data_IF_807536277447
#
_entry.id   IF_807536277447
#
_cell.length_a   1.000
_cell.length_b   1.000
_cell.length_c   1.000
_cell.angle_alpha   90.00
_cell.angle_beta   90.00
_cell.angle_gamma   90.00
#
_symmetry.space_group_name_H-M   'P 1'
#
loop_
_entity.id
_entity.type
_entity.pdbx_description
1 polymer ?
#
# COMPACT_ATOMS: atom_id res chain seq x y z
N UNK A 1 -33.85 -10.18 -47.57
CA UNK A 1 -33.72 -9.13 -46.06
C UNK A 1 -33.80 -10.02 -44.91
N UNK A 2 -33.83 -11.40 -44.35
CA UNK A 2 -33.44 -12.15 -42.69
C UNK A 2 -31.95 -12.75 -42.72
N UNK A 3 -31.29 -12.80 -43.93
CA UNK A 3 -29.98 -13.21 -43.74
C UNK A 3 -29.20 -11.57 -43.12
N UNK A 4 -29.56 -10.04 -43.44
CA UNK A 4 -29.12 -8.87 -42.88
C UNK A 4 -29.00 -8.99 -41.65
N UNK A 5 -30.06 -9.40 -41.20
CA UNK A 5 -30.38 -9.47 -39.59
C UNK A 5 -29.39 -10.55 -38.69
N UNK A 6 -29.38 -11.35 -39.22
CA UNK A 6 -28.38 -12.20 -38.97
C UNK A 6 -26.89 -11.87 -38.80
N UNK A 7 -26.44 -11.06 -40.03
CA UNK A 7 -25.15 -10.70 -40.25
C UNK A 7 -24.83 -9.47 -39.19
N UNK A 8 -26.05 -8.90 -38.77
CA UNK A 8 -25.96 -7.47 -38.06
C UNK A 8 -25.61 -8.01 -36.55
N UNK A 9 -26.64 -9.46 -36.01
CA UNK A 9 -26.55 -9.56 -34.45
C UNK A 9 -25.25 -10.27 -34.36
N UNK A 10 -24.67 -10.85 -35.40
CA UNK A 10 -23.50 -11.97 -35.06
C UNK A 10 -22.07 -10.87 -35.10
N UNK A 11 -22.13 -9.79 -35.77
CA UNK A 11 -21.23 -8.60 -35.96
C UNK A 11 -21.50 -7.88 -34.40
N UNK A 12 -22.48 -7.14 -33.96
CA UNK A 12 -22.77 -7.02 -32.56
C UNK A 12 -22.38 -7.92 -31.34
N UNK A 13 -22.58 -9.29 -31.96
CA UNK A 13 -21.57 -10.44 -30.68
C UNK A 13 -20.40 -10.49 -30.62
N UNK A 14 -19.45 -10.13 -31.80
CA UNK A 14 -18.01 -10.28 -32.13
C UNK A 14 -17.75 -8.98 -31.05
N UNK A 15 -18.04 -7.60 -32.06
CA UNK A 15 -18.12 -6.81 -30.93
C UNK A 15 -18.14 -6.06 -29.38
N UNK A 16 -18.57 -7.31 -28.98
CA UNK A 16 -18.92 -7.23 -27.61
C UNK A 16 -18.34 -7.89 -26.72
N UNK A 17 -17.22 -8.98 -27.60
CA UNK A 17 -16.38 -9.96 -27.03
C UNK A 17 -14.76 -9.18 -27.45
N UNK A 18 -14.89 -7.86 -28.28
CA UNK A 18 -13.89 -7.60 -28.20
C UNK A 18 -13.97 -5.98 -27.84
N UNK A 19 -13.96 -6.04 -26.29
CA UNK A 19 -14.47 -5.02 -25.65
C UNK A 19 -13.00 -4.56 -25.81
N UNK A 20 -12.68 -3.09 -25.93
CA UNK A 20 -10.93 -2.85 -25.77
C UNK A 20 -10.63 -3.58 -24.46
N UNK A 21 -9.37 -4.11 -24.64
CA UNK A 21 -8.48 -4.27 -23.53
C UNK A 21 -8.55 -3.31 -22.37
N UNK A 22 -8.83 -3.17 -21.59
CA UNK A 22 -8.97 -2.74 -20.04
C UNK A 22 -7.63 -2.01 -20.11
N UNK A 23 -6.97 -1.40 -20.70
CA UNK A 23 -5.78 -0.30 -20.57
C UNK A 23 -6.01 -0.19 -19.02
N UNK A 24 -4.98 -1.15 -18.66
CA UNK A 24 -4.86 -0.81 -17.15
C UNK A 24 -3.76 0.64 -17.87
N UNK A 25 -4.89 2.05 -17.05
CA UNK A 25 -4.10 3.07 -16.43
C UNK A 25 -3.08 2.33 -15.40
N UNK A 26 -2.19 1.94 -15.69
CA UNK A 26 -0.71 2.40 -15.29
C UNK A 26 -0.72 4.09 -15.14
N UNK A 27 -1.72 4.42 -14.30
CA UNK A 27 -1.58 6.16 -13.46
C UNK A 27 -0.87 5.66 -12.55
N UNK A 28 0.31 5.29 -12.63
CA UNK A 28 1.53 6.27 -11.46
C UNK A 28 1.04 7.30 -11.37
N UNK A 29 -0.06 7.62 -10.84
CA UNK A 29 -0.68 9.31 -10.48
C UNK A 29 -0.14 9.08 -8.76
N UNK A 30 -0.61 10.38 -8.33
CA UNK A 30 0.12 10.41 -6.99
C UNK A 30 -0.27 9.58 -6.05
N UNK A 31 -1.28 8.92 -6.12
CA UNK A 31 -1.71 7.80 -5.45
C UNK A 31 -0.66 6.39 -5.26
N UNK A 32 -0.22 5.96 -6.55
CA UNK A 32 1.10 4.87 -6.57
C UNK A 32 2.42 5.39 -5.67
N UNK A 33 2.54 6.84 -5.64
CA UNK A 33 3.47 7.57 -4.99
C UNK A 33 3.46 7.39 -3.77
N UNK A 34 2.09 7.71 -2.94
CA UNK A 34 1.64 7.55 -2.05
C UNK A 34 1.37 6.02 -1.30
N UNK A 35 1.01 5.37 -2.01
CA UNK A 35 0.82 3.98 -1.82
C UNK A 35 2.06 3.22 -1.40
N UNK A 36 3.43 3.99 -2.11
CA UNK A 36 4.60 3.53 -1.52
C UNK A 36 5.10 4.05 -0.64
N UNK A 37 4.97 5.07 -0.44
CA UNK A 37 5.06 5.59 0.94
C UNK A 37 4.73 5.41 2.28
N UNK A 38 3.76 4.98 2.09
CA UNK A 38 2.86 4.43 3.28
C UNK A 38 3.29 2.96 3.18
N UNK A 39 3.51 2.18 2.26
CA UNK A 39 4.00 0.74 2.25
C UNK A 39 5.57 0.87 3.22
N UNK A 40 6.43 1.51 2.75
CA UNK A 40 7.89 1.79 3.31
C UNK A 40 8.06 2.50 4.64
N UNK A 41 6.96 2.82 5.26
CA UNK A 41 6.46 3.50 6.03
C UNK A 41 5.80 2.38 7.41
N UNK A 42 4.87 1.60 6.94
CA UNK A 42 4.49 0.60 7.58
C UNK A 42 5.22 -0.43 7.48
N UNK A 43 6.67 -0.61 7.06
CA UNK A 43 7.32 -1.50 7.20
C UNK A 43 8.50 -1.12 8.78
N UNK A 44 8.35 -0.22 9.06
CA UNK A 44 8.90 0.44 10.37
C UNK A 44 8.28 -0.17 11.01
N UNK A 45 7.05 -0.56 11.63
CA UNK A 45 6.81 -1.65 12.44
C UNK A 45 7.78 -3.23 12.76
N UNK A 46 8.12 -3.40 11.20
CA UNK A 46 9.12 -4.89 11.12
C UNK A 46 10.45 -4.28 11.49
N UNK A 47 10.77 -3.14 11.30
CA UNK A 47 12.39 -3.10 11.48
C UNK A 47 12.72 -3.75 12.97
N UNK A 48 14.38 -4.37 12.50
CA UNK A 48 14.25 -5.45 14.05
C UNK A 48 14.17 -4.99 15.53
N UNK A 49 15.07 -3.56 14.97
CA UNK A 49 15.39 -2.91 16.87
C UNK A 49 13.90 -2.89 17.03
N UNK A 50 12.52 -1.81 16.16
CA UNK A 50 11.11 -1.78 16.30
C UNK A 50 10.34 -3.15 16.83
N UNK A 51 10.53 -3.79 15.83
CA UNK A 51 10.20 -5.24 16.18
C UNK A 51 10.04 -5.55 17.89
N UNK A 52 11.66 -5.84 18.20
CA UNK A 52 11.57 -5.80 19.49
C UNK A 52 11.57 -5.21 20.24
N UNK A 53 11.08 -3.96 20.63
CA UNK A 53 10.98 -3.38 21.70
C UNK A 53 9.56 -3.52 21.84
N UNK A 54 8.72 -3.57 20.29
CA UNK A 54 7.41 -4.15 20.50
C UNK A 54 7.55 -5.23 21.22
N UNK A 55 7.99 -6.37 20.90
CA UNK A 55 7.92 -7.63 22.01
C UNK A 55 8.42 -7.39 23.43
N UNK A 56 8.95 -6.78 23.81
CA UNK A 56 9.31 -6.20 24.95
C UNK A 56 8.25 -5.72 25.86
N UNK A 57 7.69 -4.70 24.97
CA UNK A 57 6.12 -4.09 25.64
C UNK A 57 4.90 -5.17 25.81
N UNK A 58 4.83 -5.95 24.67
CA UNK A 58 3.74 -6.47 24.80
C UNK A 58 3.84 -7.94 25.88
N UNK A 59 5.00 -8.16 26.11
CA UNK A 59 5.68 -9.11 27.19
C UNK A 59 5.37 -8.50 28.54
N UNK A 60 5.45 -7.33 28.76
CA UNK A 60 5.64 -6.84 30.53
C UNK A 60 4.69 -6.41 30.88
N UNK A 61 4.56 -7.31 31.84
CA UNK A 61 3.26 -7.27 32.78
C UNK A 61 2.97 -5.85 33.63
N UNK A 62 4.51 -5.56 34.13
CA UNK A 62 4.18 -4.28 35.27
C UNK A 62 3.69 -3.30 34.22
N UNK A 63 2.32 -2.49 34.56
CA UNK A 63 2.27 -1.24 33.57
C UNK A 63 2.74 0.09 33.31
N UNK A 64 3.57 0.04 34.46
CA UNK A 64 4.45 1.56 34.46
C UNK A 64 5.20 1.53 33.62
N UNK A 65 5.82 0.15 33.69
CA UNK A 65 7.19 -0.59 32.67
C UNK A 65 6.55 -0.40 31.39
N UNK A 66 5.38 -1.01 31.27
CA UNK A 66 4.74 -1.45 30.10
C UNK A 66 5.07 -0.12 29.27
N UNK A 67 4.51 1.42 29.91
CA UNK A 67 4.43 2.38 29.65
C UNK A 67 5.63 3.14 29.21
N UNK A 68 6.90 2.57 29.93
CA UNK A 68 8.06 3.13 29.18
C UNK A 68 8.72 2.30 27.98
N UNK A 69 8.07 1.65 27.91
CA UNK A 69 8.86 0.51 26.72
C UNK A 69 7.79 0.57 25.88
N UNK A 70 6.31 0.90 25.72
CA UNK A 70 5.33 1.78 24.78
C UNK A 70 6.08 3.07 24.38
N UNK A 71 6.21 3.88 25.29
CA UNK A 71 7.08 4.85 24.62
C UNK A 71 8.36 4.98 23.48
N UNK A 72 9.06 3.95 24.10
CA UNK A 72 10.52 3.52 23.40
C UNK A 72 10.26 2.94 22.17
N UNK A 73 9.04 1.75 21.74
CA UNK A 73 8.51 1.18 20.62
C UNK A 73 8.00 1.85 19.34
N UNK A 74 7.08 3.22 19.96
CA UNK A 74 6.64 4.61 19.33
C UNK A 74 7.88 5.25 18.76
N UNK A 75 8.77 5.34 19.79
CA UNK A 75 9.88 6.82 19.49
C UNK A 75 10.49 5.93 18.42
N UNK A 76 10.97 4.41 18.62
CA UNK A 76 11.96 3.80 17.27
C UNK A 76 11.03 3.67 15.53
N UNK A 77 9.72 3.43 15.89
CA UNK A 77 8.49 3.76 14.94
C UNK A 77 8.74 5.12 14.06
N UNK A 78 8.46 6.20 14.91
CA UNK A 78 8.44 7.21 14.63
C UNK A 78 9.51 8.05 13.68
N UNK A 79 11.02 7.34 14.64
CA UNK A 79 12.20 7.54 13.88
C UNK A 79 12.26 7.40 12.32
N UNK A 80 12.01 6.14 12.61
CA UNK A 80 12.12 5.25 10.86
C UNK A 80 11.56 5.97 10.06
N UNK A 81 9.85 6.40 10.48
CA UNK A 81 8.90 7.01 9.36
C UNK A 81 9.48 8.33 9.33
N UNK A 82 10.23 9.34 10.24
CA UNK A 82 11.36 10.30 10.15
C UNK A 82 12.31 10.30 8.93
N UNK A 83 12.84 9.18 8.96
CA UNK A 83 13.74 9.24 7.75
C UNK A 83 13.49 8.98 6.03
N UNK A 84 12.17 7.67 6.54
CA UNK A 84 11.30 7.61 5.26
C UNK A 84 10.58 8.99 4.81
N UNK A 85 10.21 9.39 5.50
CA UNK A 85 9.75 10.78 5.31
C UNK A 85 10.43 11.81 4.21
N UNK A 86 11.91 11.69 5.29
CA UNK A 86 12.89 12.78 4.75
C UNK A 86 13.53 12.06 3.32
N UNK A 87 13.72 10.42 3.03
CA UNK A 87 14.09 10.53 1.75
C UNK A 87 13.49 10.26 0.68
N UNK A 88 12.16 10.55 0.82
CA UNK A 88 11.25 11.09 0.02
C UNK A 88 10.70 12.17 -0.16
N UNK A 89 11.12 13.39 0.17
CA UNK A 89 11.59 14.54 -0.02
C UNK A 89 12.38 15.05 -0.79
N UNK A 90 14.20 14.12 -0.51
CA UNK A 90 14.89 14.34 -1.33
C UNK A 90 15.11 13.74 -2.54
N UNK A 91 14.02 13.06 -3.01
CA UNK A 91 13.77 12.56 -4.13
C UNK A 91 12.59 13.35 -5.24
N UNK A 92 11.95 14.16 -4.73
CA UNK A 92 11.27 15.26 -5.48
C UNK A 92 12.02 16.51 -6.24
#
# INVERSE_FOLDING_TARGET
MKAFVFFLLLTFVALAFTAPAQRKESGSGPDEEEIALQQKKNACTRDATCSRLGHEFQKEPNREVAGVKRQKYFACVNECKAKVDAQAKTKK
#
